data_IF_197714658987
#
_entry.id   IF_197714658987
#
_cell.length_a   1.000
_cell.length_b   1.000
_cell.length_c   1.000
_cell.angle_alpha   90.00
_cell.angle_beta   90.00
_cell.angle_gamma   90.00
#
_symmetry.space_group_name_H-M   'P 1'
#
loop_
_entity.id
_entity.type
_entity.pdbx_description
1 polymer ?
#
# COMPACT_ATOMS: atom_id res chain seq x y z
N UNK A 1 14.09 -63.88 -39.92
CA UNK A 1 13.79 -63.59 -38.49
C UNK A 1 13.75 -62.32 -38.30
N UNK A 2 12.81 -61.75 -37.68
CA UNK A 2 12.39 -59.86 -37.99
C UNK A 2 12.88 -59.73 -36.48
N UNK A 3 13.64 -58.71 -36.25
CA UNK A 3 13.82 -57.82 -34.78
C UNK A 3 12.79 -57.61 -33.80
N UNK A 4 12.67 -58.29 -33.13
CA UNK A 4 11.45 -58.51 -31.76
C UNK A 4 11.63 -57.59 -31.06
N UNK A 5 12.97 -56.78 -30.55
CA UNK A 5 12.69 -56.12 -29.69
C UNK A 5 12.88 -54.82 -29.47
N UNK A 6 11.71 -54.45 -30.69
CA UNK A 6 11.11 -52.96 -30.63
C UNK A 6 10.05 -52.77 -30.17
N UNK A 7 9.23 -53.38 -29.52
CA UNK A 7 7.67 -53.37 -29.13
C UNK A 7 7.57 -52.96 -27.83
N UNK A 8 8.57 -53.11 -26.64
CA UNK A 8 8.74 -52.79 -25.62
C UNK A 8 8.92 -51.59 -24.63
N UNK A 9 9.09 -50.69 -25.30
CA UNK A 9 9.12 -49.15 -24.57
C UNK A 9 7.59 -48.68 -24.65
N UNK A 10 7.71 -48.30 -22.78
CA UNK A 10 6.18 -47.61 -22.92
C UNK A 10 6.24 -46.51 -23.21
N UNK A 11 5.29 -46.04 -23.52
CA UNK A 11 4.45 -44.71 -23.95
C UNK A 11 5.04 -43.61 -22.83
N UNK A 12 5.20 -42.33 -23.40
CA UNK A 12 5.61 -41.02 -22.57
C UNK A 12 4.38 -41.66 -21.52
N UNK A 13 3.24 -41.07 -22.04
CA UNK A 13 2.30 -41.46 -20.87
C UNK A 13 2.19 -42.33 -19.41
N UNK A 14 2.44 -43.85 -19.72
CA UNK A 14 3.45 -44.96 -18.95
C UNK A 14 3.86 -44.81 -18.69
N UNK A 15 5.37 -44.06 -18.68
CA UNK A 15 6.22 -43.42 -17.70
C UNK A 15 5.78 -42.76 -16.96
N UNK A 16 5.15 -41.67 -17.18
CA UNK A 16 4.61 -40.74 -16.27
C UNK A 16 4.01 -41.13 -15.34
N UNK A 17 2.59 -41.88 -16.12
CA UNK A 17 1.94 -42.68 -14.62
C UNK A 17 3.01 -43.38 -13.68
N UNK A 18 3.92 -44.10 -14.54
CA UNK A 18 4.50 -45.46 -13.49
C UNK A 18 5.63 -43.99 -12.41
N UNK A 19 5.41 -43.42 -12.82
CA UNK A 19 6.55 -41.93 -11.96
C UNK A 19 5.13 -41.68 -10.57
N UNK A 20 3.86 -41.03 -11.11
CA UNK A 20 3.32 -41.02 -10.35
C UNK A 20 3.00 -42.13 -8.96
N UNK A 21 2.79 -42.92 -9.61
CA UNK A 21 2.55 -44.42 -9.28
C UNK A 21 3.77 -44.68 -7.95
N UNK A 22 5.08 -44.55 -8.29
CA UNK A 22 6.17 -44.93 -7.40
C UNK A 22 6.22 -43.54 -6.34
N UNK A 23 5.75 -42.71 -6.73
CA UNK A 23 5.69 -41.30 -6.05
C UNK A 23 5.58 -41.48 -3.92
N UNK A 24 6.59 -40.97 -3.31
CA UNK A 24 6.49 -41.34 -1.60
C UNK A 24 5.01 -41.04 -0.97
N UNK A 25 4.80 -41.48 -0.42
CA UNK A 25 3.43 -41.06 -0.01
C UNK A 25 3.65 -39.67 0.96
N UNK A 26 3.17 -38.60 1.03
CA UNK A 26 3.38 -37.41 1.24
C UNK A 26 3.10 -37.60 2.92
N UNK A 27 4.06 -36.45 3.49
CA UNK A 27 3.55 -36.61 5.21
C UNK A 27 2.47 -36.45 5.28
N UNK A 28 2.06 -36.46 7.06
CA UNK A 28 0.68 -36.15 6.66
C UNK A 28 0.80 -34.28 7.16
N UNK A 29 -0.40 -33.49 7.09
CA UNK A 29 -0.54 -32.26 7.34
C UNK A 29 -0.08 -32.06 9.08
N UNK A 30 1.19 -30.87 9.09
CA UNK A 30 1.62 -30.74 10.48
C UNK A 30 2.14 -31.67 11.36
N UNK A 31 2.53 -32.81 10.46
CA UNK A 31 3.50 -33.58 10.56
C UNK A 31 4.57 -33.23 10.48
N UNK A 32 6.40 -33.27 10.83
CA UNK A 32 7.66 -33.02 10.98
C UNK A 32 7.83 -34.09 9.75
N UNK A 33 8.62 -34.08 8.58
CA UNK A 33 9.02 -36.00 8.43
C UNK A 33 10.05 -35.95 9.03
N UNK A 34 10.50 -37.38 9.38
CA UNK A 34 11.73 -38.07 9.17
C UNK A 34 13.14 -37.41 8.12
N UNK A 35 14.28 -37.55 8.41
CA UNK A 35 15.50 -37.72 7.55
C UNK A 35 15.35 -39.11 6.32
N UNK A 36 14.49 -39.91 6.52
CA UNK A 36 14.30 -41.53 5.53
C UNK A 36 13.60 -41.00 4.51
N UNK A 37 12.20 -39.86 5.51
CA UNK A 37 10.84 -39.95 4.43
C UNK A 37 11.30 -38.15 3.45
N UNK A 38 12.14 -37.54 3.77
CA UNK A 38 13.28 -36.49 3.09
C UNK A 38 13.72 -36.93 1.73
N UNK A 39 14.89 -37.83 2.50
CA UNK A 39 15.91 -38.53 1.41
C UNK A 39 15.04 -39.52 -0.07
N UNK A 40 14.06 -40.02 0.54
CA UNK A 40 13.26 -40.76 -0.24
C UNK A 40 12.17 -39.86 -1.52
N UNK A 41 11.57 -38.63 -0.64
CA UNK A 41 11.20 -37.54 -1.31
C UNK A 41 11.95 -37.10 -2.35
N UNK A 42 13.61 -36.88 -1.84
CA UNK A 42 14.68 -36.26 -2.80
C UNK A 42 14.86 -37.12 -3.86
N UNK A 43 15.46 -38.41 -3.57
CA UNK A 43 15.43 -39.24 -4.34
C UNK A 43 14.32 -39.25 -5.70
N UNK A 44 13.28 -39.67 -5.34
CA UNK A 44 11.87 -39.25 -6.00
C UNK A 44 12.12 -38.48 -6.99
N UNK A 45 12.16 -37.19 -6.22
CA UNK A 45 12.24 -36.07 -7.13
C UNK A 45 13.72 -35.72 -8.18
N UNK A 46 14.78 -35.92 -7.49
CA UNK A 46 16.25 -36.54 -8.69
C UNK A 46 15.65 -36.99 -9.98
N UNK A 47 15.00 -38.74 -9.52
CA UNK A 47 14.74 -39.19 -10.83
C UNK A 47 13.84 -38.50 -12.02
N UNK A 48 12.92 -37.66 -11.10
CA UNK A 48 12.20 -37.03 -11.93
C UNK A 48 12.47 -36.01 -13.16
N UNK A 49 13.79 -35.53 -12.70
CA UNK A 49 14.63 -34.56 -12.79
C UNK A 49 15.41 -35.51 -14.23
N UNK A 50 16.07 -36.32 -13.47
CA UNK A 50 17.20 -37.13 -14.91
C UNK A 50 15.99 -37.57 -15.72
N UNK A 51 15.03 -38.11 -15.73
CA UNK A 51 14.27 -38.15 -16.55
C UNK A 51 13.48 -37.16 -17.78
N UNK A 52 13.05 -36.32 -16.95
CA UNK A 52 12.29 -35.18 -17.72
C UNK A 52 13.50 -34.50 -18.59
N UNK A 53 15.27 -34.78 -18.25
CA UNK A 53 15.84 -33.92 -18.83
C UNK A 53 16.08 -34.75 -20.24
N UNK A 54 16.04 -35.62 -19.99
CA UNK A 54 16.38 -36.86 -21.64
C UNK A 54 15.03 -37.05 -22.44
N UNK A 55 13.79 -36.11 -22.14
CA UNK A 55 12.85 -35.92 -23.18
C UNK A 55 13.15 -34.48 -24.02
N UNK A 56 12.16 -34.40 -25.40
CA UNK A 56 12.29 -33.51 -26.33
C UNK A 56 11.10 -32.06 -25.32
N UNK A 57 11.66 -30.55 -26.03
CA UNK A 57 10.78 -30.01 -25.46
C UNK A 57 9.28 -30.21 -25.60
N UNK A 58 8.39 -30.80 -26.83
CA UNK A 58 7.29 -31.05 -26.61
C UNK A 58 6.59 -32.11 -25.97
N UNK A 59 7.73 -33.25 -25.61
CA UNK A 59 7.53 -33.83 -24.58
C UNK A 59 7.59 -33.81 -23.31
N UNK A 60 8.19 -32.75 -22.77
CA UNK A 60 8.16 -31.91 -21.78
C UNK A 60 6.97 -30.99 -21.44
N UNK A 61 6.33 -30.32 -22.46
CA UNK A 61 5.02 -29.74 -22.44
C UNK A 61 3.94 -30.52 -22.31
N UNK A 62 3.91 -31.63 -22.94
CA UNK A 62 2.72 -32.83 -22.67
C UNK A 62 2.98 -33.21 -21.27
N UNK A 63 3.65 -33.37 -20.78
CA UNK A 63 4.05 -34.13 -19.29
C UNK A 63 3.99 -33.10 -18.26
N UNK A 64 3.97 -31.69 -18.48
CA UNK A 64 3.46 -30.88 -17.43
C UNK A 64 2.11 -30.04 -17.95
N UNK A 65 1.59 -30.30 -18.67
CA UNK A 65 -0.37 -30.52 -19.06
C UNK A 65 -0.38 -31.43 -17.85
N UNK A 66 0.12 -32.94 -18.02
CA UNK A 66 -0.52 -34.54 -17.41
C UNK A 66 -0.53 -34.01 -15.75
N UNK A 67 0.56 -33.10 -14.87
CA UNK A 67 0.90 -32.53 -13.59
C UNK A 67 -0.29 -31.57 -13.70
N UNK A 68 -0.71 -30.88 -14.65
CA UNK A 68 -1.56 -30.08 -14.19
C UNK A 68 -3.27 -30.28 -14.03
N UNK A 69 -3.35 -31.08 -15.05
CA UNK A 69 -4.55 -32.28 -14.68
C UNK A 69 -4.80 -33.15 -13.53
N UNK A 70 -3.61 -33.93 -13.52
CA UNK A 70 -3.31 -34.84 -12.04
C UNK A 70 -3.92 -33.69 -10.39
N UNK A 71 -3.43 -32.64 -10.65
CA UNK A 71 -3.66 -31.77 -9.25
C UNK A 71 -4.97 -31.10 -9.41
N UNK A 72 -5.69 -31.45 -10.50
CA UNK A 72 -7.28 -31.08 -10.77
C UNK A 72 -8.06 -32.32 -10.13
N UNK A 73 -7.54 -33.41 -10.54
CA UNK A 73 -8.48 -34.39 -9.98
C UNK A 73 -7.55 -35.12 -8.36
N UNK A 74 -6.96 -34.37 -8.01
CA UNK A 74 -6.51 -34.91 -6.72
C UNK A 74 -7.19 -33.77 -5.70
N UNK A 75 -7.38 -32.50 -6.27
CA UNK A 75 -8.26 -31.55 -5.66
C UNK A 75 -9.89 -32.34 -5.59
N UNK A 76 -10.26 -33.06 -6.60
CA UNK A 76 -11.76 -33.60 -6.55
C UNK A 76 -11.81 -34.54 -5.84
N UNK A 77 -10.86 -35.32 -6.17
CA UNK A 77 -10.91 -36.58 -4.92
C UNK A 77 -10.71 -36.52 -3.40
N UNK A 78 -10.10 -35.44 -3.13
CA UNK A 78 -10.13 -35.20 -1.87
C UNK A 78 -11.28 -34.63 -1.23
N UNK A 79 -12.49 -33.99 -2.36
CA UNK A 79 -13.80 -33.88 -1.98
C UNK A 79 -14.47 -34.87 -1.35
N UNK A 80 -14.47 -35.77 -2.04
CA UNK A 80 -15.21 -37.20 -1.65
C UNK A 80 -15.00 -38.02 -0.82
N UNK A 81 -13.52 -37.88 -0.28
CA UNK A 81 -13.34 -38.91 0.61
C UNK A 81 -14.21 -38.94 2.16
N UNK A 82 -15.07 -38.16 2.23
CA UNK A 82 -15.77 -38.01 4.69
C UNK A 82 -17.14 -38.92 4.11
N UNK A 83 -16.97 -40.05 3.90
CA UNK A 83 -18.12 -40.54 4.23
C UNK A 83 -18.33 -41.17 5.77
N UNK A 84 -19.08 -39.87 6.85
CA UNK A 84 -19.84 -40.01 7.67
C UNK A 84 -20.81 -38.57 8.08
N UNK A 85 -21.86 -39.68 8.31
CA UNK A 85 -23.18 -39.13 8.45
C UNK A 85 -23.72 -37.97 8.11
N UNK A 86 -24.40 -37.92 7.19
CA UNK A 86 -25.80 -37.54 7.02
C UNK A 86 -26.18 -35.92 7.53
N UNK A 87 -26.74 -34.91 6.61
CA UNK A 87 -27.49 -34.62 6.43
C UNK A 87 -28.30 -34.08 4.68
N UNK A 88 -29.67 -33.91 4.69
CA UNK A 88 -30.37 -34.49 2.89
C UNK A 88 -29.50 -33.40 2.10
N UNK A 89 -29.26 -34.06 0.72
CA UNK A 89 -29.01 -33.57 -0.47
C UNK A 89 -30.29 -33.10 -0.53
N UNK A 90 -29.87 -31.30 -0.70
CA UNK A 90 -30.35 -30.49 -1.45
C UNK A 90 -30.97 -30.42 -2.87
N UNK A 91 -31.77 -30.81 -3.04
CA UNK A 91 -32.88 -30.97 -4.98
C UNK A 91 -31.90 -30.09 -5.77
N UNK A 92 -30.83 -29.83 -5.77
CA UNK A 92 -29.51 -29.34 -6.81
C UNK A 92 -28.62 -30.08 -8.15
N UNK A 93 -28.86 -31.47 -7.86
CA UNK A 93 -28.11 -32.68 -8.36
C UNK A 93 -28.73 -33.48 -8.95
N UNK A 94 -29.92 -33.30 -9.74
CA UNK A 94 -30.37 -33.86 -11.07
C UNK A 94 -30.48 -33.20 -12.70
N UNK A 95 -30.30 -31.85 -12.83
CA UNK A 95 -30.11 -31.28 -13.57
C UNK A 95 -28.77 -30.87 -13.93
N UNK A 96 -28.19 -31.70 -14.53
CA UNK A 96 -27.06 -32.04 -15.46
C UNK A 96 -26.93 -33.59 -16.23
N UNK A 97 -28.19 -34.16 -16.72
CA UNK A 97 -28.49 -34.42 -18.13
C UNK A 97 -29.44 -33.19 -18.81
N UNK A 98 -29.47 -33.17 -19.87
CA UNK A 98 -29.84 -32.05 -21.02
C UNK A 98 -29.12 -30.87 -20.66
N UNK A 99 -29.25 -30.38 -22.23
CA UNK A 99 -28.13 -29.10 -22.56
C UNK A 99 -28.82 -27.76 -22.32
N UNK A 100 -29.69 -27.20 -21.77
CA UNK A 100 -30.24 -26.33 -22.11
C UNK A 100 -30.25 -25.61 -20.80
N UNK A 101 -29.34 -24.83 -20.35
CA UNK A 101 -29.08 -23.62 -19.51
C UNK A 101 -28.38 -22.72 -19.08
N UNK A 102 -28.04 -21.91 -19.50
CA UNK A 102 -27.20 -20.58 -19.62
C UNK A 102 -27.29 -19.31 -18.52
N UNK A 103 -27.51 -19.93 -17.00
CA UNK A 103 -27.60 -18.90 -16.16
C UNK A 103 -26.23 -17.79 -15.99
N UNK A 104 -26.83 -16.87 -16.35
CA UNK A 104 -25.63 -15.43 -16.63
C UNK A 104 -25.38 -15.31 -15.23
N UNK A 105 -24.19 -15.90 -14.50
CA UNK A 105 -24.32 -15.17 -13.28
C UNK A 105 -23.65 -13.81 -12.98
N UNK A 106 -24.57 -12.52 -12.42
CA UNK A 106 -23.98 -11.39 -12.46
C UNK A 106 -23.03 -11.12 -10.83
N UNK A 107 -22.11 -10.38 -11.52
CA UNK A 107 -21.29 -9.22 -10.64
C UNK A 107 -21.33 -8.88 -9.09
N UNK A 108 -21.49 -9.45 -8.36
CA UNK A 108 -21.85 -9.44 -6.62
C UNK A 108 -21.08 -8.16 -6.17
N UNK A 109 -19.75 -8.00 -6.87
CA UNK A 109 -19.32 -6.38 -7.13
C UNK A 109 -19.36 -5.36 -7.14
N UNK A 110 -19.51 -5.73 -8.61
CA UNK A 110 -20.20 -4.33 -9.53
C UNK A 110 -22.11 -3.65 -9.23
N UNK A 111 -22.84 -5.02 -8.76
CA UNK A 111 -23.95 -4.86 -8.55
C UNK A 111 -24.19 -4.15 -6.82
N UNK A 112 -23.18 -3.94 -6.16
CA UNK A 112 -23.28 -3.93 -4.69
C UNK A 112 -22.54 -2.02 -4.22
N UNK A 113 -21.78 -1.62 -5.65
CA UNK A 113 -20.36 -0.90 -6.08
C UNK A 113 -21.66 0.54 -7.05
N UNK A 114 -22.62 0.38 -7.58
CA UNK A 114 -23.55 1.10 -8.50
C UNK A 114 -22.89 1.34 -9.83
N UNK A 115 -22.34 0.11 -10.22
CA UNK A 115 -21.21 -0.21 -11.64
C UNK A 115 -20.05 -0.43 -12.11
N UNK A 116 -19.85 -0.18 -10.36
CA UNK A 116 -17.87 0.14 -10.45
C UNK A 116 -16.81 -1.41 -10.42
N UNK A 117 -16.60 -1.79 -10.99
CA UNK A 117 -16.06 -2.64 -11.08
C UNK A 117 -14.34 -3.08 -11.49
N UNK A 118 -13.36 -3.24 -10.61
CA UNK A 118 -11.66 -3.01 -10.96
C UNK A 118 -11.81 -3.97 -12.04
N UNK A 119 -12.56 -5.41 -12.20
CA UNK A 119 -12.15 -5.83 -13.95
C UNK A 119 -12.84 -5.38 -15.22
N UNK A 120 -13.64 -4.22 -15.12
CA UNK A 120 -14.75 -3.63 -15.87
C UNK A 120 -15.40 -4.35 -17.06
N UNK A 121 -15.76 -4.35 -18.33
CA UNK A 121 -15.98 -5.39 -19.40
C UNK A 121 -15.34 -7.01 -19.64
N UNK A 122 -13.89 -7.00 -18.72
CA UNK A 122 -13.40 -7.91 -18.52
C UNK A 122 -13.18 -9.02 -17.47
N UNK A 123 -14.41 -8.62 -16.70
CA UNK A 123 -15.27 -9.75 -15.47
C UNK A 123 -15.55 -10.69 -16.32
N UNK A 124 -15.49 -12.09 -15.69
CA UNK A 124 -15.90 -13.35 -15.63
C UNK A 124 -17.03 -13.56 -15.25
N UNK A 125 -17.63 -12.44 -14.90
CA UNK A 125 -19.63 -11.98 -14.49
C UNK A 125 -19.79 -11.29 -14.60
N UNK A 126 -21.43 -11.50 -15.01
CA UNK A 126 -22.07 -10.32 -16.09
C UNK A 126 -22.17 -9.03 -15.32
N UNK A 127 -22.18 -7.84 -15.65
CA UNK A 127 -22.50 -6.33 -15.53
C UNK A 127 -23.34 -5.79 -16.30
N UNK A 128 -24.80 -6.16 -16.07
CA UNK A 128 -26.23 -5.45 -16.97
C UNK A 128 -26.37 -4.21 -16.85
N UNK A 129 -26.09 -3.14 -17.48
CA UNK A 129 -26.17 -2.05 -17.38
C UNK A 129 -27.54 -1.43 -16.95
N UNK A 130 -28.45 -2.34 -17.34
CA UNK A 130 -29.92 -1.58 -16.99
C UNK A 130 -30.40 -1.51 -15.63
N UNK A 131 -29.51 -2.38 -14.78
CA UNK A 131 -29.61 -2.39 -13.18
C UNK A 131 -28.97 -1.45 -12.42
N UNK A 132 -28.66 -0.13 -13.35
CA UNK A 132 -28.09 0.73 -12.66
C UNK A 132 -28.85 1.95 -11.74
N UNK A 133 -29.92 1.35 -12.07
CA UNK A 133 -31.11 2.61 -11.45
C UNK A 133 -32.91 2.23 -11.10
N UNK A 134 -31.98 1.39 -9.94
CA UNK A 134 -32.88 1.00 -9.09
C UNK A 134 -32.40 0.17 -7.79
N UNK A 135 -32.53 1.59 -6.42
CA UNK A 135 -31.21 1.02 -5.65
C UNK A 135 -32.03 -0.14 -4.65
N UNK A 136 -33.32 -0.39 -4.60
CA UNK A 136 -33.58 -1.81 -3.21
C UNK A 136 -33.56 -2.90 -3.95
N UNK A 137 -34.12 -2.97 -5.21
CA UNK A 137 -35.06 -4.02 -6.13
C UNK A 137 -34.33 -4.92 -6.56
N UNK A 138 -32.75 -4.57 -7.04
CA UNK A 138 -31.61 -5.26 -7.34
C UNK A 138 -31.00 -6.39 -6.23
N UNK A 139 -30.68 -6.07 -5.46
CA UNK A 139 -30.21 -6.79 -4.27
C UNK A 139 -31.31 -8.15 -3.99
N UNK A 140 -32.57 -7.92 -3.61
CA UNK A 140 -33.65 -9.09 -3.26
C UNK A 140 -33.40 -10.22 -4.94
N UNK A 141 -33.36 -9.93 -6.03
CA UNK A 141 -33.37 -10.95 -6.75
C UNK A 141 -31.74 -11.66 -6.92
N UNK A 142 -30.92 -10.77 -6.72
CA UNK A 142 -29.29 -11.39 -6.52
C UNK A 142 -28.99 -12.22 -4.92
N UNK A 143 -29.84 -11.94 -4.14
CA UNK A 143 -29.95 -12.99 -3.10
C UNK A 143 -30.81 -14.35 -2.59
N UNK A 144 -32.09 -13.60 -3.56
CA UNK A 144 -32.77 -15.11 -3.89
C UNK A 144 -31.98 -16.62 -4.51
N UNK A 145 -31.55 -15.96 -5.24
CA UNK A 145 -30.48 -17.40 -6.02
C UNK A 145 -29.59 -18.13 -4.83
N UNK A 146 -29.33 -17.70 -4.05
CA UNK A 146 -27.60 -18.33 -2.76
C UNK A 146 -28.14 -18.47 -1.38
N UNK A 147 -28.99 -18.56 -1.47
CA UNK A 147 -28.97 -18.23 1.05
C UNK A 147 -29.93 -18.97 0.76
N UNK A 148 -29.76 -20.52 2.17
CA UNK A 148 -30.22 -21.14 2.77
C UNK A 148 -30.52 -19.97 4.51
N UNK A 149 -31.08 -20.43 5.22
CA UNK A 149 -31.71 -19.98 6.30
C UNK A 149 -30.47 -19.09 7.08
N UNK A 150 -30.41 -18.01 7.64
CA UNK A 150 -29.40 -17.46 7.84
C UNK A 150 -28.89 -17.59 9.42
N UNK A 151 -27.48 -17.49 9.77
CA UNK A 151 -27.14 -17.92 10.86
C UNK A 151 -27.46 -16.43 11.87
N UNK A 152 -28.19 -16.29 12.71
CA UNK A 152 -28.31 -15.12 13.25
C UNK A 152 -26.91 -14.35 13.87
N UNK A 153 -26.20 -15.33 14.09
CA UNK A 153 -24.37 -14.47 14.60
C UNK A 153 -23.72 -13.90 13.68
N UNK A 154 -24.21 -14.15 11.90
CA UNK A 154 -23.78 -13.69 11.03
C UNK A 154 -23.85 -11.72 10.93
N UNK A 155 -24.41 -11.23 11.98
CA UNK A 155 -24.63 -10.05 11.76
C UNK A 155 -23.89 -8.67 11.57
N UNK A 156 -24.34 -8.01 10.58
CA UNK A 156 -23.07 -6.65 10.15
C UNK A 156 -21.83 -6.63 10.43
N UNK A 157 -21.13 -7.84 9.52
CA UNK A 157 -19.65 -7.27 8.89
C UNK A 157 -19.37 -6.13 8.25
N UNK A 158 -19.32 -5.40 9.16
CA UNK A 158 -18.63 -3.72 8.40
C UNK A 158 -17.92 -3.75 7.65
N UNK A 159 -17.52 -3.55 6.48
CA UNK A 159 -16.39 -3.84 5.23
C UNK A 159 -15.60 -3.59 6.11
N UNK A 160 -14.27 -4.38 5.99
CA UNK A 160 -13.23 -4.17 6.30
C UNK A 160 -12.55 -2.87 5.04
N UNK A 161 -12.77 -2.10 5.86
CA UNK A 161 -11.89 -0.58 5.25
C UNK A 161 -10.73 -0.95 5.21
N UNK A 162 -9.49 -1.59 4.19
CA UNK A 162 -8.38 -1.95 4.29
C UNK A 162 -7.17 -0.77 4.55
N UNK A 163 -6.25 -1.16 4.85
CA UNK A 163 -5.61 0.45 5.55
C UNK A 163 -4.68 0.92 4.74
N UNK A 164 -4.56 0.18 3.27
CA UNK A 164 -3.67 0.12 2.19
C UNK A 164 -4.54 1.38 1.29
N UNK A 165 -3.63 2.32 1.13
CA UNK A 165 -3.38 3.24 0.47
C UNK A 165 -4.23 4.81 0.62
N UNK A 166 -4.15 4.98 2.39
CA UNK A 166 -4.03 5.96 2.88
C UNK A 166 -3.53 7.44 2.16
N UNK A 167 -2.38 7.63 1.90
CA UNK A 167 -1.43 8.41 1.12
C UNK A 167 -2.10 8.92 -0.53
N UNK A 168 -2.82 7.79 -1.25
CA UNK A 168 -3.30 7.73 -2.22
C UNK A 168 -4.95 9.08 -2.16
N UNK A 169 -5.42 8.29 -1.50
CA UNK A 169 -6.85 8.77 -0.70
C UNK A 169 -6.66 10.07 -0.44
N UNK A 170 -5.96 10.32 0.49
CA UNK A 170 -5.86 11.73 0.42
C UNK A 170 -5.32 12.89 -0.33
N UNK A 171 -4.20 12.08 -1.35
CA UNK A 171 -3.59 12.77 -2.69
C UNK A 171 -4.86 13.01 -3.69
N UNK A 172 -6.20 11.98 -3.87
CA UNK A 172 -7.21 12.39 -4.32
C UNK A 172 -8.11 13.73 -3.93
N UNK A 173 -8.22 13.78 -2.64
CA UNK A 173 -9.19 14.87 -2.11
C UNK A 173 -8.20 15.77 -2.31
N UNK A 174 -7.01 16.35 -1.95
CA UNK A 174 -5.96 17.23 -2.52
C UNK A 174 -6.66 17.79 -4.10
N UNK A 175 -6.37 17.00 -4.70
CA UNK A 175 -6.54 17.17 -6.58
C UNK A 175 -8.24 17.31 -6.64
N UNK A 176 -8.61 16.76 -6.19
CA UNK A 176 -10.46 17.10 -5.69
C UNK A 176 -10.89 18.57 -5.22
N UNK A 177 -10.49 19.09 -4.15
CA UNK A 177 -10.88 20.01 -3.65
C UNK A 177 -9.56 21.27 -3.45
N UNK A 178 -8.36 21.35 -4.20
CA UNK A 178 -7.46 22.46 -4.52
C UNK A 178 -7.47 22.28 -5.53
N UNK A 179 -7.58 21.45 -6.94
CA UNK A 179 -6.96 21.43 -8.12
C UNK A 179 -5.90 21.30 -8.29
N UNK A 180 -5.34 20.53 -9.05
CA UNK A 180 -4.26 20.44 -9.91
C UNK A 180 -3.91 21.57 -10.42
N UNK A 181 -3.80 22.37 -10.80
CA UNK A 181 -3.12 23.78 -11.39
C UNK A 181 -2.70 24.56 -10.31
N UNK A 182 -3.32 24.55 -9.16
CA UNK A 182 -2.98 25.12 -7.44
C UNK A 182 -2.25 24.04 -7.14
N UNK A 183 -1.95 22.86 -6.62
CA UNK A 183 -1.14 22.26 -6.27
C UNK A 183 0.59 22.54 -7.01
N UNK A 184 0.57 22.87 -8.57
CA UNK A 184 1.57 22.83 -8.95
C UNK A 184 1.93 23.85 -8.63
N UNK A 185 1.45 25.34 -8.44
CA UNK A 185 1.93 26.74 -8.39
C UNK A 185 2.77 26.83 -7.26
N UNK A 186 3.59 28.09 -7.29
CA UNK A 186 4.80 28.21 -6.15
C UNK A 186 5.79 27.40 -5.98
N UNK A 187 5.83 26.93 -5.22
CA UNK A 187 7.06 26.10 -4.32
C UNK A 187 6.03 24.67 -4.52
N UNK A 188 4.86 24.12 -4.75
CA UNK A 188 4.31 23.34 -4.87
C UNK A 188 3.40 22.57 -3.20
N UNK A 189 3.32 21.96 -2.36
CA UNK A 189 3.28 20.73 -1.77
C UNK A 189 4.27 21.17 -0.41
N UNK A 190 3.47 21.17 0.48
CA UNK A 190 4.59 20.85 2.06
C UNK A 190 3.83 19.98 2.67
N UNK A 191 4.51 18.31 2.73
CA UNK A 191 4.27 17.66 3.66
C UNK A 191 4.88 17.51 4.60
N UNK A 192 4.36 17.90 6.00
CA UNK A 192 4.59 17.67 7.50
C UNK A 192 4.38 16.60 8.17
N UNK A 193 5.76 15.95 8.74
CA UNK A 193 5.27 14.63 9.45
C UNK A 193 5.29 13.66 8.18
N UNK A 194 6.17 13.84 7.16
CA UNK A 194 5.73 12.82 5.54
C UNK A 194 5.61 11.13 5.88
N UNK A 195 6.72 10.57 7.25
CA UNK A 195 6.85 9.60 7.74
C UNK A 195 8.24 9.31 6.50
N UNK A 196 8.49 8.44 6.99
CA UNK A 196 9.62 7.43 6.11
C UNK A 196 9.55 6.99 5.03
N UNK A 197 8.70 7.45 4.77
CA UNK A 197 8.26 6.57 3.14
C UNK A 197 7.75 8.19 2.69
N UNK A 198 7.50 9.32 2.92
CA UNK A 198 7.09 10.44 1.97
C UNK A 198 5.90 10.41 1.09
N UNK A 199 4.88 9.70 2.05
CA UNK A 199 3.94 9.13 1.49
C UNK A 199 2.83 10.12 0.34
N UNK A 200 2.53 11.39 0.60
CA UNK A 200 1.41 11.53 -0.42
C UNK A 200 2.70 12.80 -1.46
N UNK A 201 3.41 12.93 -0.76
CA UNK A 201 4.65 13.47 -1.56
C UNK A 201 5.37 12.94 -2.67
N UNK A 202 5.43 11.55 -2.66
CA UNK A 202 6.44 10.23 -3.90
C UNK A 202 5.03 10.44 -4.69
N UNK A 203 3.63 10.39 -4.83
CA UNK A 203 2.63 10.31 -5.42
C UNK A 203 2.33 11.63 -6.03
N UNK A 204 2.47 12.63 -5.86
CA UNK A 204 2.22 14.02 -6.40
C UNK A 204 3.07 14.14 -7.12
N UNK A 205 4.32 13.64 -6.75
CA UNK A 205 5.53 14.10 -7.74
C UNK A 205 5.28 13.27 -8.97
N UNK A 206 5.26 11.91 -8.56
CA UNK A 206 5.37 11.06 -9.89
C UNK A 206 4.48 10.93 -10.84
N UNK A 207 3.27 11.03 -10.10
CA UNK A 207 1.81 11.02 -10.62
C UNK A 207 1.18 12.01 -11.54
N UNK A 208 1.47 12.85 -10.64
CA UNK A 208 0.57 14.40 -11.09
C UNK A 208 1.94 15.76 -11.05
N UNK A 209 3.16 15.54 -11.18
CA UNK A 209 4.08 16.17 -11.64
C UNK A 209 3.98 17.53 -10.75
N UNK A 210 3.44 17.38 -9.47
CA UNK A 210 3.43 18.92 -8.32
C UNK A 210 4.24 18.18 -7.42
N UNK A 211 5.29 19.62 -7.39
CA UNK A 211 6.28 19.52 -6.76
C UNK A 211 5.93 19.28 -5.23
N UNK A 212 6.88 18.87 -4.47
CA UNK A 212 6.62 18.28 -3.15
C UNK A 212 7.51 18.30 -2.06
N UNK A 213 7.60 19.41 -0.75
CA UNK A 213 8.60 19.44 0.14
C UNK A 213 8.39 18.39 1.19
N UNK A 214 8.58 17.64 1.37
CA UNK A 214 8.62 16.74 2.54
C UNK A 214 9.34 16.97 3.92
N UNK A 215 9.32 17.22 5.10
CA UNK A 215 9.64 17.59 6.29
C UNK A 215 9.33 16.45 7.37
N UNK A 216 10.88 15.81 7.37
CA UNK A 216 10.28 14.29 8.56
C UNK A 216 11.92 14.71 9.49
N UNK A 217 12.02 13.98 10.24
CA UNK A 217 12.91 14.56 11.04
C UNK A 217 13.74 13.07 11.09
N UNK A 218 13.17 12.24 11.53
CA UNK A 218 13.50 10.53 11.74
C UNK A 218 14.22 9.71 10.97
N UNK A 219 14.62 10.28 9.78
CA UNK A 219 15.76 9.61 8.93
C UNK A 219 15.02 10.04 7.39
N UNK A 220 16.22 9.31 6.25
CA UNK A 220 15.83 9.48 5.16
C UNK A 220 14.96 9.10 4.74
N UNK A 221 13.81 9.29 3.44
CA UNK A 221 13.08 8.49 2.85
C UNK A 221 13.02 7.23 2.16
N UNK A 222 12.45 6.25 2.92
CA UNK A 222 12.84 4.89 2.48
C UNK A 222 11.54 4.72 0.99
N UNK A 223 12.30 5.42 0.54
CA UNK A 223 11.12 5.39 -1.22
C UNK A 223 11.32 4.02 -1.86
N UNK A 224 12.26 3.30 -1.71
CA UNK A 224 12.19 1.92 -2.64
C UNK A 224 11.17 0.88 -2.26
N UNK A 225 9.90 0.44 -1.29
CA UNK A 225 8.70 0.04 -1.40
C UNK A 225 7.78 1.02 -2.40
N UNK A 226 8.04 2.49 -2.27
CA UNK A 226 6.80 2.77 -3.65
C UNK A 226 7.36 3.42 -5.12
N UNK A 227 9.15 2.90 -5.23
CA UNK A 227 9.29 3.05 -6.50
C UNK A 227 9.23 1.89 -7.27
N UNK A 228 8.88 0.67 -6.20
CA UNK A 228 8.62 -0.71 -7.02
C UNK A 228 7.11 -0.42 -6.98
N UNK A 229 6.23 -0.23 -6.05
CA UNK A 229 5.11 -0.47 -6.34
C UNK A 229 4.78 0.92 -7.93
N UNK A 230 5.55 1.91 -7.95
CA UNK A 230 5.44 2.56 -9.29
C UNK A 230 5.86 1.94 -10.63
N UNK A 231 7.15 1.54 -10.58
CA UNK A 231 7.24 0.51 -11.86
C UNK A 231 6.13 -0.35 -11.98
N UNK A 232 6.05 -1.22 -11.21
CA UNK A 232 4.94 -2.45 -11.62
C UNK A 232 3.58 -1.88 -12.20
N UNK A 233 3.21 -0.45 -12.15
CA UNK A 233 2.10 0.07 -12.58
C UNK A 233 0.85 -0.21 -11.70
N UNK A 234 1.54 0.08 -10.32
CA UNK A 234 0.04 -0.64 -9.23
C UNK A 234 -0.70 1.01 -8.90
N UNK A 235 -0.26 2.16 -9.40
CA UNK A 235 -1.17 3.16 -9.06
C UNK A 235 -1.75 3.34 -10.69
N UNK A 236 -1.45 3.06 -11.54
CA UNK A 236 -1.91 3.14 -13.02
C UNK A 236 -3.19 1.90 -12.76
N UNK A 237 -3.18 1.05 -12.20
CA UNK A 237 -4.03 -0.10 -12.33
C UNK A 237 -4.75 -0.52 -11.02
N UNK A 238 -4.78 0.85 -10.19
CA UNK A 238 -5.92 0.94 -9.07
C UNK A 238 -7.01 2.12 -9.47
N UNK A 239 -8.55 1.10 -10.26
CA UNK A 239 -8.84 1.35 -10.55
C UNK A 239 -9.76 2.95 -9.54
N UNK A 240 -9.88 3.60 -8.55
CA UNK A 240 -10.43 4.39 -8.36
C UNK A 240 -10.11 5.70 -8.31
N UNK A 241 -8.46 4.99 -8.43
CA UNK A 241 -8.01 6.42 -8.15
C UNK A 241 -6.93 6.59 -9.50
N UNK A 242 -6.94 5.48 -10.72
CA UNK A 242 -6.01 5.85 -11.72
C UNK A 242 -6.21 6.67 -12.82
N UNK A 243 -7.24 7.42 -12.72
CA UNK A 243 -8.10 8.58 -13.29
C UNK A 243 -7.19 10.02 -12.54
N UNK A 244 -6.77 9.70 -11.97
CA UNK A 244 -6.52 10.95 -11.21
C UNK A 244 -4.50 10.87 -11.71
N UNK A 245 -4.14 9.74 -12.39
CA UNK A 245 -2.65 10.23 -12.36
C UNK A 245 -2.30 10.87 -13.82
N UNK A 246 -2.28 11.82 -13.89
CA UNK A 246 -1.34 12.46 -15.22
C UNK A 246 -0.37 12.35 -15.98
N UNK A 247 0.39 11.50 -15.15
CA UNK A 247 1.43 10.56 -15.49
C UNK A 247 0.63 8.86 -16.36
N UNK A 248 1.08 8.95 -17.62
CA UNK A 248 0.39 7.59 -18.32
C UNK A 248 1.94 6.68 -17.35
N UNK A 249 1.02 5.49 -17.67
CA UNK A 249 2.29 3.84 -17.55
C UNK A 249 3.38 4.19 -18.44
N UNK A 250 3.03 4.21 -19.76
CA UNK A 250 3.94 4.33 -21.01
C UNK A 250 5.12 5.63 -20.78
N UNK A 251 4.32 7.06 -20.23
CA UNK A 251 4.97 8.27 -20.02
C UNK A 251 6.07 7.82 -18.74
N UNK A 252 5.85 7.02 -17.93
CA UNK A 252 7.04 6.71 -16.57
C UNK A 252 7.62 5.18 -17.59
N UNK A 253 7.26 4.72 -18.38
CA UNK A 253 8.47 3.40 -18.45
C UNK A 253 9.01 4.34 -19.83
N UNK A 254 8.52 5.50 -20.65
CA UNK A 254 9.42 6.08 -21.50
C UNK A 254 10.77 6.56 -21.21
N UNK A 255 10.43 7.04 -20.20
CA UNK A 255 11.91 7.26 -19.00
C UNK A 255 12.84 6.64 -18.90
N UNK A 256 12.93 5.32 -18.93
CA UNK A 256 13.86 4.30 -19.19
C UNK A 256 14.35 4.23 -20.17
N UNK A 257 14.21 4.52 -21.68
CA UNK A 257 14.93 4.20 -22.70
C UNK A 257 16.03 5.46 -22.96
N UNK A 258 15.76 6.37 -22.97
CA UNK A 258 16.43 7.84 -23.25
C UNK A 258 18.10 7.95 -22.53
N UNK A 259 18.16 7.14 -21.17
CA UNK A 259 19.27 7.12 -20.06
C UNK A 259 20.12 6.04 -20.89
N UNK A 260 19.68 5.07 -21.55
CA UNK A 260 20.60 3.46 -22.05
C UNK A 260 21.55 4.06 -22.96
N UNK A 261 21.29 4.95 -24.18
CA UNK A 261 22.45 5.51 -24.96
C UNK A 261 23.54 5.76 -24.97
N UNK A 262 23.53 6.55 -22.97
CA UNK A 262 24.60 7.20 -22.51
C UNK A 262 25.60 5.81 -22.02
N UNK A 263 27.25 6.06 -22.88
CA UNK A 263 28.18 4.89 -22.33
C UNK A 263 28.69 5.08 -21.31
N UNK A 264 28.00 4.55 -20.05
CA UNK A 264 28.85 3.90 -19.03
C UNK A 264 28.17 2.63 -18.33
N UNK A 265 29.30 1.96 -17.80
CA UNK A 265 29.38 0.34 -17.50
C UNK A 265 28.19 0.43 -16.29
N UNK A 266 27.27 0.50 -16.33
CA UNK A 266 26.19 -0.39 -15.21
C UNK A 266 25.38 0.15 -14.04
N UNK A 267 24.72 1.70 -14.37
CA UNK A 267 23.57 1.14 -13.42
C UNK A 267 21.97 1.61 -13.71
N UNK A 268 21.39 0.66 -13.78
CA UNK A 268 20.01 0.72 -13.68
C UNK A 268 18.97 1.83 -13.09
N UNK A 269 19.63 3.25 -13.12
CA UNK A 269 19.14 4.15 -12.52
C UNK A 269 18.13 4.80 -13.54
N UNK A 270 16.41 5.02 -12.86
CA UNK A 270 15.56 6.05 -13.41
C UNK A 270 15.97 7.05 -13.17
N UNK A 271 15.70 7.90 -13.83
CA UNK A 271 14.38 8.87 -13.11
C UNK A 271 13.24 9.26 -12.32
N UNK A 272 13.18 8.53 -11.53
CA UNK A 272 11.94 7.88 -10.52
C UNK A 272 12.14 9.16 -9.34
N UNK A 273 11.42 10.48 -9.84
CA UNK A 273 11.70 11.45 -8.88
C UNK A 273 11.56 11.46 -7.08
N UNK A 274 12.48 11.49 -6.07
CA UNK A 274 12.31 12.17 -5.10
C UNK A 274 11.57 13.34 -5.07
N UNK A 275 10.89 13.53 -3.78
CA UNK A 275 10.34 14.54 -3.16
C UNK A 275 11.47 15.13 -2.79
N UNK A 276 11.50 16.52 -2.71
CA UNK A 276 12.96 17.32 -2.05
C UNK A 276 12.16 17.15 -0.34
N UNK A 277 13.31 16.69 0.72
CA UNK A 277 13.40 15.97 1.79
C UNK A 277 14.27 17.04 2.78
N UNK A 278 13.51 17.35 3.61
CA UNK A 278 13.84 18.47 4.39
C UNK A 278 14.40 17.41 6.41
N UNK A 279 15.08 17.39 6.87
CA UNK A 279 15.38 16.90 8.03
C UNK A 279 15.28 17.88 9.27
N UNK A 280 14.76 18.13 9.72
CA UNK A 280 14.07 18.94 11.29
C UNK A 280 12.78 19.13 11.67
N UNK A 281 12.72 19.29 13.10
CA UNK A 281 11.43 19.17 13.68
C UNK A 281 10.57 20.65 13.40
N UNK A 282 9.59 20.20 12.88
CA UNK A 282 8.31 21.63 12.52
C UNK A 282 7.79 21.79 13.67
N UNK A 283 7.65 23.09 14.09
CA UNK A 283 6.53 23.06 15.49
C UNK A 283 6.95 24.79 15.65
N UNK A 284 6.31 25.39 16.49
CA UNK A 284 6.09 27.20 17.02
C UNK A 284 6.89 28.29 16.46
N UNK A 285 8.31 27.82 16.65
CA UNK A 285 9.35 28.82 16.32
C UNK A 285 8.95 29.21 14.50
N UNK A 286 8.30 28.42 13.69
CA UNK A 286 7.82 28.89 12.39
C UNK A 286 7.29 29.82 12.41
N UNK A 287 6.54 30.09 13.72
CA UNK A 287 5.40 31.41 13.41
C UNK A 287 6.90 32.58 13.84
N UNK A 288 7.80 32.92 13.84
CA UNK A 288 8.88 33.67 14.34
C UNK A 288 9.14 34.12 12.49
N UNK A 289 8.77 33.53 11.30
CA UNK A 289 9.24 34.01 10.17
C UNK A 289 8.67 35.21 9.40
N UNK A 290 9.90 36.12 9.36
CA UNK A 290 9.62 37.50 9.80
C UNK A 290 8.99 38.17 8.69
N UNK A 291 8.16 39.05 8.72
CA UNK A 291 7.66 39.80 8.17
C UNK A 291 7.93 40.68 7.31
N UNK A 292 7.86 40.75 5.91
CA UNK A 292 8.33 41.49 4.59
C UNK A 292 8.21 43.15 4.48
N UNK A 293 8.13 43.75 5.53
CA UNK A 293 7.86 44.82 6.07
C UNK A 293 8.78 45.82 6.82
N UNK A 294 10.41 45.70 6.28
CA UNK A 294 11.65 46.22 6.74
C UNK A 294 11.72 45.91 7.88
N UNK A 295 10.96 45.82 9.15
CA UNK A 295 11.77 45.46 10.41
C UNK A 295 12.46 44.34 10.93
N UNK A 296 13.43 44.62 10.99
CA UNK A 296 14.75 43.77 11.43
C UNK A 296 14.17 42.79 12.96
N UNK A 297 13.76 42.05 12.79
CA UNK A 297 12.17 40.52 13.55
C UNK A 297 13.44 39.92 13.30
N UNK A 298 14.70 39.62 14.55
CA UNK A 298 15.26 38.53 14.86
C UNK A 298 15.75 37.26 13.74
N UNK A 299 16.43 37.35 13.06
CA UNK A 299 16.86 36.71 11.84
C UNK A 299 17.69 35.91 12.63
N UNK A 300 18.62 35.78 13.63
CA UNK A 300 19.59 35.05 14.44
C UNK A 300 18.71 33.91 15.37
N UNK A 301 17.51 34.51 15.33
CA UNK A 301 16.51 33.44 16.35
C UNK A 301 16.01 32.06 15.53
N UNK A 302 15.29 32.45 14.21
CA UNK A 302 14.92 31.07 13.51
C UNK A 302 16.18 30.47 12.83
N UNK A 303 17.09 31.33 12.24
CA UNK A 303 18.09 30.23 12.21
C UNK A 303 19.16 29.49 13.41
N UNK A 304 18.72 29.69 14.48
CA UNK A 304 19.48 29.28 15.82
C UNK A 304 18.49 27.72 15.68
N UNK A 305 17.39 28.20 15.92
CA UNK A 305 16.13 27.21 16.01
C UNK A 305 16.49 26.16 14.83
N UNK A 306 16.54 26.79 13.55
CA UNK A 306 16.30 25.46 12.65
C UNK A 306 17.81 25.13 12.53
N UNK A 307 18.75 25.66 12.60
CA UNK A 307 20.46 24.86 12.98
C UNK A 307 20.21 24.04 14.49
N UNK A 308 19.44 24.12 15.69
CA UNK A 308 19.45 23.47 16.52
C UNK A 308 18.75 22.24 15.86
N UNK A 309 17.55 22.59 15.14
CA UNK A 309 16.62 21.19 15.38
C UNK A 309 16.81 20.56 13.93
N UNK A 310 17.92 20.80 13.04
CA UNK A 310 18.39 19.97 11.58
C UNK A 310 19.54 19.09 12.75
N UNK A 311 20.48 19.42 13.90
CA UNK A 311 21.17 19.33 14.52
C UNK A 311 20.36 18.13 15.41
N UNK A 312 19.43 17.97 15.99
CA UNK A 312 18.69 17.20 16.66
C UNK A 312 17.55 15.76 15.81
N UNK A 313 17.58 16.56 14.36
CA UNK A 313 17.08 15.10 13.58
C UNK A 313 18.40 14.49 12.88
N UNK A 314 19.34 15.57 12.75
CA UNK A 314 20.12 14.45 12.79
C UNK A 314 21.21 13.23 13.53
N UNK A 315 20.81 13.56 15.17
CA UNK A 315 21.05 12.28 16.07
C UNK A 315 20.08 11.29 15.53
N UNK A 316 18.86 11.66 15.05
CA UNK A 316 17.29 10.52 15.25
C UNK A 316 18.26 9.30 13.98
N UNK A 317 18.31 7.85 14.72
CA UNK A 317 18.90 6.67 13.54
C UNK A 317 17.26 6.57 13.22
N UNK A 318 16.63 5.96 11.67
CA UNK A 318 15.86 5.86 11.37
C UNK A 318 15.49 4.41 11.49
N UNK A 319 14.27 3.90 12.81
CA UNK A 319 14.49 2.93 13.27
C UNK A 319 13.38 3.09 14.68
N UNK A 320 11.95 2.46 14.86
CA UNK A 320 11.55 2.75 16.29
C UNK A 320 11.66 3.37 16.97
N UNK A 321 12.34 4.24 17.48
CA UNK A 321 12.79 5.99 18.38
C UNK A 321 11.30 6.50 18.55
N UNK A 322 10.21 6.34 19.81
CA UNK A 322 9.85 7.49 19.92
C UNK A 322 10.32 8.78 19.71
N UNK A 323 9.76 9.56 18.79
CA UNK A 323 10.17 10.79 18.32
C UNK A 323 9.93 11.93 19.39
N UNK A 324 9.62 11.72 20.55
CA UNK A 324 10.03 12.62 21.99
C UNK A 324 11.05 14.18 22.01
N UNK A 325 11.35 14.67 20.60
CA UNK A 325 12.10 15.33 20.20
C UNK A 325 11.54 16.98 20.43
N UNK A 326 11.68 17.36 21.66
CA UNK A 326 11.70 18.48 22.29
C UNK A 326 12.80 18.80 22.75
N UNK A 327 13.61 20.15 23.05
CA UNK A 327 15.08 20.26 23.85
C UNK A 327 14.78 19.70 25.12
N UNK A 328 16.18 19.80 25.87
CA UNK A 328 16.32 18.81 27.38
C UNK A 328 15.74 19.82 28.21
N UNK A 329 15.24 18.76 28.97
CA UNK A 329 14.17 19.37 30.69
C UNK A 329 12.63 18.32 30.37
N UNK A 330 12.26 17.11 29.46
CA UNK A 330 11.00 16.68 29.66
C UNK A 330 11.56 15.26 30.68
N UNK A 331 10.55 15.74 31.96
CA UNK A 331 11.14 14.55 33.04
C UNK A 331 9.96 13.47 32.25
N UNK A 332 10.34 12.48 31.19
CA UNK A 332 9.24 12.11 30.68
C UNK A 332 9.67 10.34 30.29
N UNK A 333 10.72 9.72 30.86
CA UNK A 333 11.77 8.73 30.23
C UNK A 333 10.62 7.21 31.32
N UNK A 334 9.54 7.57 30.80
CA UNK A 334 8.85 5.28 30.66
C UNK A 334 7.34 6.15 30.15
N UNK A 335 7.22 5.06 29.40
CA UNK A 335 5.37 4.13 29.57
C UNK A 335 4.47 5.29 27.96
N UNK A 336 4.99 5.25 27.20
CA UNK A 336 4.80 5.63 25.78
C UNK A 336 4.51 4.29 24.53
N UNK A 337 3.98 3.19 24.51
CA UNK A 337 3.67 2.41 23.85
C UNK A 337 3.36 2.52 22.71
N UNK A 338 3.77 3.15 21.41
CA UNK A 338 3.33 3.79 20.15
C UNK A 338 3.28 2.49 19.75
N UNK A 339 1.59 2.00 19.01
CA UNK A 339 1.58 1.64 18.17
C UNK A 339 2.58 1.11 17.07
N UNK A 340 3.06 0.38 16.18
CA UNK A 340 3.81 0.10 15.11
C UNK A 340 2.68 0.32 13.62
N UNK A 341 2.87 1.53 13.28
CA UNK A 341 2.03 1.72 12.07
C UNK A 341 2.44 0.83 10.48
N UNK A 342 3.16 -0.24 11.03
CA UNK A 342 3.56 -1.08 9.88
C UNK A 342 2.78 -1.39 8.42
N UNK A 343 3.28 -1.06 7.25
CA UNK A 343 2.42 -1.53 6.20
C UNK A 343 2.38 -2.74 6.09
N UNK A 344 1.58 -4.02 7.42
CA UNK A 344 2.01 -5.20 7.39
C UNK A 344 0.26 -5.46 6.45
N UNK A 345 0.36 -5.28 5.10
CA UNK A 345 -1.20 -6.26 4.49
C UNK A 345 -0.63 -7.19 4.37
N UNK A 346 -1.42 -8.67 4.94
CA UNK A 346 -1.44 -9.85 4.82
C UNK A 346 -2.30 -10.22 3.83
N UNK A 347 -1.95 -9.95 2.48
CA UNK A 347 -2.47 -10.58 1.32
C UNK A 347 -2.09 -11.94 1.22
N UNK A 348 -4.04 -12.33 1.83
CA UNK A 348 -4.36 -13.42 1.15
C UNK A 348 -5.29 -13.16 0.26
N UNK A 349 -4.83 -14.61 -0.99
CA UNK A 349 -5.48 -14.01 -2.02
C UNK A 349 -4.27 -14.69 -3.66
N UNK A 350 -4.42 -16.10 -2.92
CA UNK A 350 -3.62 -16.71 -4.03
C UNK A 350 -3.74 -16.89 -5.79
N UNK A 351 -2.66 -16.89 -5.80
CA UNK A 351 -2.69 -17.84 -6.93
C UNK A 351 -0.95 -17.79 -6.73
N UNK A 352 -1.09 -19.07 -8.01
CA UNK A 352 0.32 -20.34 -7.97
C UNK A 352 1.94 -19.67 -8.42
N UNK A 353 2.46 -20.16 -7.55
CA UNK A 353 4.24 -19.97 -7.64
C UNK A 353 4.59 -20.33 -9.05
N UNK A 354 5.29 -20.38 -10.25
CA UNK A 354 6.08 -21.37 -10.74
C UNK A 354 7.57 -20.83 -10.00
N UNK A 355 8.22 -21.96 -9.60
CA UNK A 355 9.23 -21.57 -9.26
C UNK A 355 10.47 -22.46 -9.73
N UNK A 356 11.20 -22.21 -10.00
CA UNK A 356 12.85 -22.61 -11.22
C UNK A 356 13.49 -22.34 -10.00
N UNK A 357 13.96 -23.54 -9.40
CA UNK A 357 15.37 -23.25 -8.25
C UNK A 357 16.89 -23.07 -8.86
N UNK A 358 17.30 -22.32 -9.14
CA UNK A 358 18.89 -22.19 -8.55
C UNK A 358 19.20 -22.24 -7.62
N UNK A 359 20.08 -22.55 -7.44
CA UNK A 359 20.49 -22.89 -5.94
C UNK A 359 22.08 -22.49 -6.01
N UNK A 360 22.16 -21.81 -5.47
CA UNK A 360 23.93 -21.03 -4.42
C UNK A 360 23.56 -20.99 -3.04
N UNK A 361 24.38 -21.65 -2.03
CA UNK A 361 24.21 -21.81 -0.76
C UNK A 361 25.24 -20.45 -0.65
N UNK A 362 24.54 -19.50 0.18
CA UNK A 362 25.87 -18.81 1.29
C UNK A 362 24.92 -18.56 2.72
N UNK A 363 25.90 -18.81 3.75
CA UNK A 363 25.04 -19.14 4.65
C UNK A 363 24.32 -18.12 5.71
N UNK A 364 23.55 -17.76 6.68
CA UNK A 364 22.70 -16.95 7.55
C UNK A 364 23.62 -15.90 8.13
N UNK A 365 24.50 -15.01 7.83
CA UNK A 365 25.66 -13.78 7.95
C UNK A 365 24.46 -13.12 8.27
N UNK A 366 23.82 -12.15 9.32
CA UNK A 366 22.83 -11.34 9.54
C UNK A 366 23.78 -9.67 9.29
N UNK A 367 24.69 -9.24 8.25
CA UNK A 367 25.35 -8.20 7.83
C UNK A 367 25.28 -8.20 6.85
N UNK A 368 24.17 -7.96 6.29
CA UNK A 368 23.80 -7.64 4.64
C UNK A 368 24.19 -6.17 4.36
N UNK A 369 24.49 -5.58 3.42
CA UNK A 369 25.25 -3.92 3.09
C UNK A 369 24.37 -3.10 3.49
N UNK A 370 24.13 -1.66 4.10
CA UNK A 370 23.22 -0.96 4.11
C UNK A 370 23.36 -0.37 2.21
N UNK A 371 21.56 -0.41 1.74
CA UNK A 371 22.12 -0.28 0.52
C UNK A 371 21.87 1.02 0.13
N UNK A 372 23.56 1.17 0.20
CA UNK A 372 23.61 2.62 -0.17
C UNK A 372 23.39 3.06 -1.73
N UNK A 373 23.44 2.28 -2.38
CA UNK A 373 23.48 2.37 -4.35
C UNK A 373 22.29 2.91 -4.89
N UNK A 374 22.18 4.04 -4.20
CA UNK A 374 20.70 4.16 -5.30
C UNK A 374 20.72 6.09 -5.44
N UNK A 375 21.68 6.76 -5.47
CA UNK A 375 21.45 8.43 -5.21
C UNK A 375 21.12 9.53 -3.92
N UNK A 376 21.02 8.60 -2.97
CA UNK A 376 20.16 9.33 -1.86
C UNK A 376 21.48 10.77 -1.93
N UNK A 377 21.59 11.46 -2.54
CA UNK A 377 22.24 12.59 -2.67
C UNK A 377 21.97 13.57 -1.40
N UNK A 378 22.71 13.84 -1.00
CA UNK A 378 22.87 14.08 0.31
C UNK A 378 22.59 15.95 0.56
N UNK A 379 21.49 16.04 0.02
CA UNK A 379 20.52 17.57 -0.02
C UNK A 379 21.01 18.16 1.09
N UNK A 380 21.77 19.25 0.71
CA UNK A 380 22.50 20.19 2.20
C UNK A 380 21.26 20.37 2.74
N UNK A 381 21.92 20.80 4.30
CA UNK A 381 20.73 20.87 5.72
C UNK A 381 19.86 22.48 5.33
N UNK A 382 18.87 22.36 5.19
CA UNK A 382 18.11 23.59 4.83
C UNK A 382 18.26 25.10 5.26
N UNK A 383 19.06 25.96 4.53
CA UNK A 383 19.01 27.24 5.00
C UNK A 383 17.51 28.07 5.46
N UNK A 384 17.91 28.90 6.08
CA UNK A 384 16.43 29.90 6.76
C UNK A 384 15.66 30.82 5.47
N UNK A 385 16.43 30.98 5.10
CA UNK A 385 15.80 31.71 3.78
C UNK A 385 15.28 31.04 2.81
N UNK A 386 15.84 29.97 2.54
CA UNK A 386 14.60 28.67 1.90
C UNK A 386 13.34 27.87 2.48
N UNK A 387 14.09 27.90 3.85
CA UNK A 387 12.43 27.27 4.36
C UNK A 387 11.01 28.52 4.60
N UNK A 388 12.14 29.58 4.65
CA UNK A 388 10.80 31.12 4.89
C UNK A 388 10.20 31.20 3.11
N UNK A 389 11.20 31.02 2.70
CA UNK A 389 10.90 31.57 0.27
C UNK A 389 9.84 29.98 0.61
N UNK A 390 10.24 28.52 0.63
CA UNK A 390 9.30 27.76 0.55
C UNK A 390 8.23 27.42 1.13
N UNK A 391 8.09 27.88 2.38
CA UNK A 391 7.08 27.68 2.69
C UNK A 391 5.84 29.24 2.49
N UNK A 392 6.41 30.32 2.48
CA UNK A 392 5.85 31.10 1.91
C UNK A 392 5.20 30.85 0.58
N UNK A 393 5.84 30.29 -0.63
CA UNK A 393 5.17 30.15 -1.73
C UNK A 393 4.67 29.13 -1.74
N UNK A 394 4.62 28.38 -0.62
CA UNK A 394 3.29 26.82 -0.75
C UNK A 394 2.18 27.21 -1.61
N UNK A 395 2.08 26.63 -2.17
CA UNK A 395 0.16 25.99 -2.39
C UNK A 395 -0.88 25.30 -1.24
N UNK A 396 -0.28 24.56 -0.45
CA UNK A 396 -0.61 24.15 1.12
C UNK A 396 0.06 23.35 1.65
N UNK A 397 -0.49 23.35 2.89
CA UNK A 397 0.70 22.71 3.67
C UNK A 397 -0.34 21.41 3.98
N UNK A 398 0.33 20.13 4.03
CA UNK A 398 -0.12 18.85 4.31
C UNK A 398 0.41 18.07 5.52
N UNK A 399 -0.62 17.11 6.36
CA UNK A 399 -0.10 15.78 6.95
C UNK A 399 -1.12 15.07 7.08
N UNK A 400 -0.43 13.95 7.00
CA UNK A 400 -1.31 12.48 7.11
C UNK A 400 -0.74 11.47 8.35
N UNK A 401 -1.61 11.84 9.40
CA UNK A 401 -1.57 11.54 10.45
C UNK A 401 0.25 12.11 10.97
N UNK A 402 -0.02 13.41 11.67
CA UNK A 402 1.19 13.75 11.16
C UNK A 402 1.70 14.24 12.76
N UNK A 403 1.13 13.31 13.61
CA UNK A 403 1.58 13.26 15.02
C UNK A 403 1.57 14.40 15.62
N UNK A 404 2.75 15.11 16.69
CA UNK A 404 2.76 16.20 17.18
C UNK A 404 2.43 17.51 16.82
N UNK A 405 3.09 17.87 15.41
CA UNK A 405 2.87 19.03 14.60
C UNK A 405 1.39 19.23 14.50
N UNK A 406 0.68 18.12 14.27
CA UNK A 406 -0.83 18.48 13.97
C UNK A 406 -1.46 19.65 14.36
N UNK A 407 -1.46 20.17 15.22
CA UNK A 407 -1.95 22.03 15.35
C UNK A 407 -1.16 22.87 14.89
N UNK A 408 0.37 22.76 14.77
CA UNK A 408 1.06 23.97 14.35
C UNK A 408 1.01 23.78 13.11
N UNK A 409 0.85 22.70 12.63
CA UNK A 409 0.34 22.89 10.86
C UNK A 409 -0.91 23.94 10.77
N UNK A 410 -1.64 23.74 11.98
CA UNK A 410 -2.80 24.82 11.16
C UNK A 410 -2.59 26.07 11.61
N UNK A 411 -1.83 26.12 12.92
CA UNK A 411 -1.76 27.27 13.77
C UNK A 411 -0.87 28.22 12.39
N UNK A 412 0.15 27.38 11.73
CA UNK A 412 0.90 28.20 10.77
C UNK A 412 0.20 28.49 9.68
N UNK A 413 -0.54 27.45 9.26
CA UNK A 413 -1.89 27.92 7.67
C UNK A 413 -2.40 29.16 8.56
N UNK A 414 -3.22 29.41 9.12
CA UNK A 414 -3.72 30.45 9.61
C UNK A 414 -3.16 31.69 9.75
N UNK A 415 -1.97 31.96 10.12
CA UNK A 415 -1.02 32.90 10.41
C UNK A 415 -0.90 33.17 9.25
N UNK A 416 0.02 32.65 8.05
CA UNK A 416 0.00 33.02 6.91
C UNK A 416 -1.11 32.86 5.87
N UNK A 417 -1.95 33.20 5.91
CA UNK A 417 -3.12 32.56 5.04
C UNK A 417 -3.10 31.76 3.69
N UNK A 418 -2.57 30.26 4.36
CA UNK A 418 -2.36 29.44 3.59
C UNK A 418 -3.44 28.46 3.78
N UNK A 419 -3.04 27.58 2.40
CA UNK A 419 -4.46 26.21 2.65
C UNK A 419 -3.96 25.55 3.27
N UNK A 420 -4.37 24.49 4.23
CA UNK A 420 -4.21 23.28 4.65
C UNK A 420 -5.00 22.08 4.46
N UNK A 421 -4.43 20.98 4.65
CA UNK A 421 -5.28 19.67 4.64
C UNK A 421 -4.37 18.54 5.69
N UNK A 422 -5.16 18.52 6.96
CA UNK A 422 -4.45 17.77 7.82
C UNK A 422 -5.14 16.88 8.19
N UNK A 423 -4.85 15.60 8.21
CA UNK A 423 -5.36 14.29 9.15
C UNK A 423 -5.04 13.69 10.51
N UNK A 424 -5.58 14.55 11.30
CA UNK A 424 -5.09 13.86 12.85
C UNK A 424 -4.87 12.49 13.26
N UNK A 425 -3.99 12.10 14.25
CA UNK A 425 -4.21 10.51 14.27
C UNK A 425 -4.31 10.54 15.72
N UNK A 426 -3.26 10.98 16.78
CA UNK A 426 -2.60 10.71 18.38
C UNK A 426 -3.08 12.60 19.04
N UNK A 427 -3.75 12.24 19.98
CA UNK A 427 -3.98 13.53 21.54
C UNK A 427 -2.97 13.64 21.76
N UNK A 428 -2.06 12.87 22.38
CA UNK A 428 -1.01 13.16 23.63
C UNK A 428 -1.52 13.69 24.67
N UNK A 429 -2.43 13.83 25.25
CA UNK A 429 -2.96 14.44 26.46
C UNK A 429 -1.87 15.31 27.73
N UNK A 430 -0.83 14.37 27.52
CA UNK A 430 -0.21 14.23 28.43
C UNK A 430 0.88 15.72 28.03
N UNK A 431 1.51 15.56 26.64
CA UNK A 431 2.44 16.93 25.77
C UNK A 431 1.77 17.99 26.03
N UNK A 432 0.88 18.15 25.83
CA UNK A 432 -0.72 19.20 25.21
C UNK A 432 -1.47 19.05 25.98
N UNK A 433 -0.89 19.36 27.46
CA UNK A 433 -1.98 19.46 28.86
C UNK A 433 -2.76 20.68 28.56
N UNK A 434 -2.28 21.87 28.08
CA UNK A 434 -2.96 23.19 27.78
C UNK A 434 -4.14 22.80 26.97
N UNK A 435 -4.68 22.48 26.03
CA UNK A 435 -5.02 22.18 24.97
C UNK A 435 -7.01 22.30 25.50
N UNK A 436 -7.23 23.35 25.77
CA UNK A 436 -8.59 23.42 26.04
C UNK A 436 -9.79 23.76 24.65
N UNK A 437 -11.05 23.33 24.99
CA UNK A 437 -11.92 23.51 24.15
C UNK A 437 -12.59 24.96 24.25
N UNK A 438 -13.20 25.94 23.41
CA UNK A 438 -13.96 27.26 24.03
C UNK A 438 -14.69 27.03 25.07
N UNK A 439 -15.28 25.74 25.46
CA UNK A 439 -15.69 25.84 26.98
C UNK A 439 -15.11 25.60 27.90
N UNK A 440 -13.69 25.78 28.01
CA UNK A 440 -12.40 25.41 28.55
C UNK A 440 -12.38 24.03 29.23
N UNK A 441 -13.15 23.06 28.83
CA UNK A 441 -12.95 21.23 28.80
C UNK A 441 -11.35 21.17 28.27
N UNK A 442 -10.60 19.98 28.69
CA UNK A 442 -8.99 19.89 28.46
C UNK A 442 -9.24 19.04 27.38
N UNK A 443 -8.58 18.85 25.98
CA UNK A 443 -8.80 18.31 25.23
C UNK A 443 -8.03 16.85 25.36
N UNK A 444 -8.85 15.61 25.31
CA UNK A 444 -8.12 14.31 25.84
C UNK A 444 -8.74 13.06 24.79
N UNK A 445 -9.86 12.94 24.16
CA UNK A 445 -10.39 12.33 23.22
C UNK A 445 -9.89 12.66 21.40
N UNK A 446 -10.21 11.98 20.68
CA UNK A 446 -9.70 12.18 19.33
C UNK A 446 -10.83 13.34 19.20
N UNK A 447 -11.97 13.38 18.91
CA UNK A 447 -13.07 13.95 19.14
C UNK A 447 -13.20 15.53 19.71
N UNK A 448 -12.61 15.09 20.12
CA UNK A 448 -12.37 16.68 21.39
C UNK A 448 -10.96 17.29 20.51
N UNK A 449 -10.11 16.52 19.50
CA UNK A 449 -8.96 16.96 19.43
C UNK A 449 -9.45 17.88 17.54
N UNK A 450 -10.58 17.14 17.26
CA UNK A 450 -11.55 17.48 15.89
C UNK A 450 -11.80 18.91 16.08
N UNK A 451 -12.84 19.26 17.16
CA UNK A 451 -13.18 20.29 17.66
C UNK A 451 -12.28 21.40 18.26
N UNK A 452 -11.10 20.82 18.45
CA UNK A 452 -10.23 22.36 19.01
C UNK A 452 -9.69 22.66 17.58
N UNK A 453 -9.37 21.81 16.69
CA UNK A 453 -8.98 22.38 16.05
C UNK A 453 -9.76 23.20 14.68
N UNK A 454 -11.25 22.06 15.01
CA UNK A 454 -12.37 23.64 14.24
C UNK A 454 -12.28 24.76 14.74
N UNK A 455 -12.26 24.96 16.12
CA UNK A 455 -12.66 26.19 17.18
C UNK A 455 -11.40 27.49 16.77
N UNK A 456 -10.37 26.91 15.65
CA UNK A 456 -9.32 27.94 15.36
C UNK A 456 -9.81 29.12 14.50
N UNK A 457 -10.50 28.78 13.91
CA UNK A 457 -10.90 29.54 12.62
C UNK A 457 -12.56 28.63 11.58
N UNK A 458 -13.76 29.29 12.13
CA UNK A 458 -15.33 28.76 11.04
C UNK A 458 -14.78 28.31 10.12
N UNK A 459 -14.45 28.68 9.51
CA UNK A 459 -13.99 28.34 7.65
C UNK A 459 -13.24 26.66 7.78
N UNK A 460 -12.58 26.53 8.68
CA UNK A 460 -11.81 24.67 9.08
C UNK A 460 -13.43 23.78 8.52
N UNK A 461 -13.39 23.31 7.86
CA UNK A 461 -14.13 22.17 6.86
C UNK A 461 -13.62 20.47 7.48
N UNK A 462 -14.73 19.60 7.39
CA UNK A 462 -14.30 17.90 7.63
C UNK A 462 -14.66 17.17 6.52
N UNK A 463 -13.96 16.33 6.61
CA UNK A 463 -14.52 15.10 5.37
C UNK A 463 -13.78 13.55 5.83
N UNK A 464 -14.83 12.43 5.79
CA UNK A 464 -14.44 11.47 6.13
C UNK A 464 -13.61 11.23 4.74
N UNK A 465 -12.25 10.45 4.85
CA UNK A 465 -11.39 9.88 3.26
C UNK A 465 -12.22 8.90 3.34
N UNK A 466 -12.53 8.03 4.26
CA UNK A 466 -13.11 6.80 3.92
C UNK A 466 -12.03 4.92 4.53
N UNK A 467 -11.22 5.71 4.59
CA UNK A 467 -10.19 4.65 5.02
C UNK A 467 -10.28 4.03 6.50
N UNK A 468 -9.36 3.28 6.65
CA UNK A 468 -9.58 2.15 7.82
C UNK A 468 -8.88 3.39 8.81
N UNK A 469 -9.02 3.35 10.41
CA UNK A 469 -8.54 3.99 11.59
C UNK A 469 -8.78 5.24 11.46
N UNK A 470 -8.31 6.45 11.52
CA UNK A 470 -8.53 7.93 11.49
C UNK A 470 -8.46 8.19 10.13
N UNK A 471 -9.89 8.68 9.90
CA UNK A 471 -9.66 8.70 8.56
C UNK A 471 -10.74 10.38 8.59
N UNK A 472 -10.80 11.09 9.14
CA UNK A 472 -11.10 12.57 9.15
C UNK A 472 -10.08 13.64 8.84
N UNK A 473 -10.30 13.80 7.54
CA UNK A 473 -8.92 14.97 7.17
C UNK A 473 -10.20 16.41 7.38
N UNK A 474 -9.31 17.59 8.63
CA UNK A 474 -9.78 18.68 8.31
C UNK A 474 -9.38 19.69 6.93
N UNK A 475 -9.17 20.63 7.19
CA UNK A 475 -8.80 21.99 5.93
C UNK A 475 -9.18 22.67 5.40
N UNK A 476 -8.88 23.44 5.02
CA UNK A 476 -9.20 25.20 4.88
C UNK A 476 -8.86 25.59 3.90
N UNK A 477 -9.20 26.63 3.25
CA UNK A 477 -9.10 27.31 2.09
C UNK A 477 -9.23 29.02 2.22
N UNK A 478 -8.10 30.01 1.64
CA UNK A 478 -8.84 31.00 2.42
C UNK A 478 -8.94 31.75 1.07
N UNK A 479 -9.11 30.78 -0.22
CA UNK A 479 -10.02 31.85 -0.97
C UNK A 479 -11.57 30.92 -1.18
N UNK A 480 -11.93 30.23 -0.40
CA UNK A 480 -13.27 29.91 -0.40
C UNK A 480 -14.31 30.38 0.82
N UNK A 481 -15.41 31.34 0.10
CA UNK A 481 -15.81 32.30 1.31
C UNK A 481 -17.12 31.02 1.28
#
# INVERSE_FOLDING_TARGET
MCDETYQNSPSLREQFQLWLDTAPPKPRPFAKPTPSQLERLREHGIGYKKWSLGLSLEQRMRVDQWKAEAKVNEKEATCCGSLKKTKACSPRKQNRLDGTSTTITICRHWAKTGGQCMYGEKCKFHHPIELIRCDEVCMAAIDAQGSGPANPHRSRTRANRTNGNRSSVLRRFLLDVYTQPRLRSGSGVVEISAGIHGGVSFELVNLNRVKCTAIEPRGPLRLGKRRKKLCQGVYHKTGPLQGYNDVSFDEMLSKKQQNIDATDGGNNNFVREAPRHWRFFFGPWLFEVPAYDGGCVLQGGFDQHLANSVRLAAKLKGGAATASGHEEGCCCIRGAVGSDDSEDESNDGNEKRVSDNAKHNFSANTNGPLDTTGNDEHQPPPIAAEVVSILRSASILVGLHPDQPTGDIVDLALAMSKPFAVVPCCVFPRQYSKRTLPCGAPVRTYDQLLDWIRAKDERIQTHDLGFGGRSIVLYFDPLTC
#
